data_IF_560067207321
#
_entry.id   IF_560067207321
#
_cell.length_a   1.000
_cell.length_b   1.000
_cell.length_c   1.000
_cell.angle_alpha   90.00
_cell.angle_beta   90.00
_cell.angle_gamma   90.00
#
_symmetry.space_group_name_H-M   'P 1'
#
loop_
_entity.id
_entity.type
_entity.pdbx_description
1 polymer ?
#
# COMPACT_ATOMS: atom_id res chain seq x y z
N UNK A 1 -23.17 -10.97 27.43
CA UNK A 1 -21.95 -10.13 26.64
C UNK A 1 -20.57 -10.74 27.11
N UNK A 2 -20.29 -11.53 26.91
CA UNK A 2 -18.82 -12.29 26.81
C UNK A 2 -17.92 -11.37 27.35
N UNK A 3 -17.52 -10.33 26.29
CA UNK A 3 -16.39 -9.20 26.23
C UNK A 3 -17.28 -7.91 26.02
N UNK A 4 -16.42 -7.08 26.73
CA UNK A 4 -15.98 -5.61 27.14
C UNK A 4 -16.27 -4.81 25.85
N UNK A 5 -16.02 -5.19 24.57
CA UNK A 5 -16.04 -4.32 23.34
C UNK A 5 -16.78 -3.23 23.30
N UNK A 6 -16.25 -1.98 22.82
CA UNK A 6 -16.74 -0.48 22.72
C UNK A 6 -17.70 -0.23 21.97
N UNK A 7 -17.90 -1.35 20.92
CA UNK A 7 -18.80 -1.32 19.57
C UNK A 7 -19.38 -2.17 18.82
N UNK A 8 -20.35 -2.56 18.41
CA UNK A 8 -21.02 -3.36 17.49
C UNK A 8 -20.19 -3.71 15.68
N UNK A 9 -20.37 -4.67 15.17
CA UNK A 9 -20.42 -4.33 13.77
C UNK A 9 -21.13 -3.59 13.24
N UNK A 10 -22.74 -2.74 13.46
CA UNK A 10 -23.52 -1.97 12.65
C UNK A 10 -22.86 -0.88 13.04
N UNK A 11 -22.40 -0.47 15.00
CA UNK A 11 -21.92 0.45 15.10
C UNK A 11 -20.87 1.47 14.21
N UNK A 12 -20.07 -0.07 14.12
CA UNK A 12 -19.15 0.33 13.85
C UNK A 12 -19.04 0.47 12.35
N UNK A 13 -19.85 -0.57 11.46
CA UNK A 13 -19.92 0.20 9.95
C UNK A 13 -20.16 1.38 9.62
N UNK A 14 -21.48 1.85 10.74
CA UNK A 14 -22.29 3.32 10.93
C UNK A 14 -20.92 4.27 11.16
N UNK A 15 -20.00 4.21 11.86
CA UNK A 15 -19.03 5.02 12.18
C UNK A 15 -17.74 4.71 11.02
N UNK A 16 -17.95 3.96 10.46
CA UNK A 16 -16.80 3.80 9.08
C UNK A 16 -17.31 5.11 8.22
N UNK A 17 -18.91 4.50 7.80
CA UNK A 17 -19.44 5.08 6.34
C UNK A 17 -19.42 6.74 6.87
N UNK A 18 -19.79 7.42 7.80
CA UNK A 18 -19.85 8.83 8.36
C UNK A 18 -18.09 9.06 7.88
N UNK A 19 -17.36 8.24 8.38
CA UNK A 19 -15.96 8.99 8.22
C UNK A 19 -15.66 8.97 6.31
N UNK A 20 -15.95 7.79 5.51
CA UNK A 20 -15.77 8.06 4.82
C UNK A 20 -16.49 9.13 3.75
N UNK A 21 -17.78 9.63 3.87
CA UNK A 21 -18.35 10.35 3.63
C UNK A 21 -17.49 11.85 3.51
N UNK A 22 -16.54 12.29 4.41
CA UNK A 22 -15.73 13.81 4.60
C UNK A 22 -14.68 12.90 4.37
N UNK A 23 -13.95 12.09 4.42
CA UNK A 23 -12.94 11.77 4.66
C UNK A 23 -12.15 10.85 3.40
N UNK A 24 -13.07 9.71 2.65
CA UNK A 24 -12.37 9.31 1.74
C UNK A 24 -11.65 10.67 0.20
N UNK A 25 -12.44 11.33 0.29
CA UNK A 25 -11.61 12.24 -0.57
C UNK A 25 -10.22 12.34 -0.73
N UNK A 26 -9.04 12.46 -2.24
CA UNK A 26 -7.86 12.33 -2.08
C UNK A 26 -7.73 14.23 -1.75
N UNK A 27 -6.89 13.93 -0.40
CA UNK A 27 -6.02 15.53 -0.22
C UNK A 27 -4.97 15.57 -1.19
N UNK A 28 -4.37 16.67 -1.05
CA UNK A 28 -3.46 17.21 -1.48
C UNK A 28 -2.12 16.44 -1.57
N UNK A 29 -1.89 15.59 -0.73
CA UNK A 29 -0.90 14.90 -0.53
C UNK A 29 -0.50 13.70 -1.52
N UNK A 30 -1.75 13.70 -2.04
CA UNK A 30 -1.35 12.24 -2.67
C UNK A 30 -2.82 11.06 -1.84
N UNK A 31 -2.94 11.18 -0.57
CA UNK A 31 -3.44 10.19 0.29
C UNK A 31 -5.04 10.49 0.93
N UNK A 32 -6.36 9.82 0.83
CA UNK A 32 -7.09 10.26 1.73
C UNK A 32 -7.11 11.87 2.76
N UNK A 33 -8.12 12.46 2.72
CA UNK A 33 -7.73 13.22 3.92
C UNK A 33 -7.87 12.55 5.04
N UNK A 34 -9.36 11.89 5.68
CA UNK A 34 -9.37 11.24 6.63
C UNK A 34 -9.99 9.64 6.76
N UNK A 35 -9.32 8.34 7.33
CA UNK A 35 -9.76 7.18 7.04
C UNK A 35 -9.70 6.33 8.45
N UNK A 36 -10.65 5.69 8.63
CA UNK A 36 -10.85 5.03 9.72
C UNK A 36 -9.41 3.83 10.13
N UNK A 37 -9.17 3.33 11.37
CA UNK A 37 -8.74 2.17 11.26
C UNK A 37 -9.54 0.93 11.96
N UNK A 38 -9.35 0.09 11.94
CA UNK A 38 -9.44 -1.40 12.08
C UNK A 38 -8.44 -1.99 13.21
N UNK A 39 -9.05 -2.80 14.12
CA UNK A 39 -8.44 -3.70 14.87
C UNK A 39 -9.48 -4.39 15.46
N UNK A 40 -8.90 -5.83 14.99
CA UNK A 40 -9.53 -7.69 15.25
C UNK A 40 -8.27 -7.99 15.94
N UNK A 41 -9.13 -8.58 17.23
CA UNK A 41 -8.39 -9.13 18.72
C UNK A 41 -9.44 -10.56 18.27
N UNK A 42 -8.25 -11.49 18.55
CA UNK A 42 -8.58 -12.93 18.33
C UNK A 42 -8.07 -13.38 19.80
N UNK A 43 -8.94 -14.84 19.94
CA UNK A 43 -8.94 -15.41 21.26
C UNK A 43 -9.65 -14.34 22.38
N UNK A 44 -10.83 -13.87 22.19
CA UNK A 44 -11.99 -13.68 22.75
C UNK A 44 -12.18 -14.33 23.74
N UNK A 45 -13.53 -14.50 25.00
CA UNK A 45 -13.80 -15.29 25.54
C UNK A 45 -15.05 -15.88 24.35
N UNK A 46 -15.74 -16.76 24.04
CA UNK A 46 -17.04 -16.80 23.56
C UNK A 46 -16.52 -16.81 21.88
N UNK A 47 -15.44 -16.32 21.23
CA UNK A 47 -14.89 -16.49 19.88
C UNK A 47 -15.10 -18.26 19.68
N UNK A 48 -15.50 -18.19 18.22
CA UNK A 48 -16.34 -19.66 17.71
C UNK A 48 -15.12 -19.48 15.96
N UNK A 49 -15.57 -20.90 15.73
CA UNK A 49 -14.96 -21.26 14.03
C UNK A 49 -15.38 -19.64 13.50
N UNK A 50 -17.01 -19.82 13.34
CA UNK A 50 -17.70 -18.70 12.85
C UNK A 50 -17.49 -17.02 12.95
N UNK A 51 -16.81 -17.11 13.77
CA UNK A 51 -16.35 -15.94 14.08
C UNK A 51 -15.20 -15.20 13.63
N UNK A 52 -14.49 -15.93 12.63
CA UNK A 52 -13.58 -15.81 12.05
C UNK A 52 -14.24 -15.29 10.18
N UNK A 53 -14.99 -16.48 10.01
CA UNK A 53 -16.10 -15.86 8.55
C UNK A 53 -16.66 -15.05 8.94
N UNK A 54 -17.43 -14.26 10.08
CA UNK A 54 -18.11 -13.59 10.05
C UNK A 54 -17.38 -12.06 10.04
N UNK A 55 -15.93 -11.98 10.79
CA UNK A 55 -14.70 -11.14 10.66
C UNK A 55 -14.05 -10.58 8.91
N UNK A 56 -14.52 -11.94 7.91
CA UNK A 56 -14.12 -11.80 6.91
C UNK A 56 -15.42 -11.14 6.33
N UNK A 57 -16.91 -11.49 6.29
CA UNK A 57 -17.84 -10.95 5.32
C UNK A 57 -17.94 -9.55 5.98
N UNK A 58 -17.67 -9.03 6.89
CA UNK A 58 -17.51 -8.03 7.47
C UNK A 58 -16.94 -6.92 6.63
N UNK A 59 -15.16 -7.30 6.61
CA UNK A 59 -14.69 -6.88 5.66
C UNK A 59 -14.47 -6.55 4.26
N UNK A 60 -15.75 -7.60 3.54
CA UNK A 60 -15.72 -7.91 2.37
C UNK A 60 -17.21 -7.06 2.36
N UNK A 61 -18.09 -6.74 3.10
CA UNK A 61 -19.15 -5.91 2.57
C UNK A 61 -18.70 -4.01 2.72
N UNK A 62 -17.25 -4.46 3.76
CA UNK A 62 -16.46 -2.66 3.32
C UNK A 62 -16.45 -2.27 1.79
N UNK A 63 -15.92 -3.29 0.97
CA UNK A 63 -15.09 -4.05 0.06
C UNK A 63 -16.33 -2.98 -1.02
N UNK A 64 -17.47 -4.36 -0.76
CA UNK A 64 -19.01 -4.29 -1.82
C UNK A 64 -19.74 -2.65 -1.10
N UNK A 65 -19.40 -2.00 -0.23
CA UNK A 65 -19.96 -0.53 0.18
C UNK A 65 -18.82 0.44 -0.72
N UNK A 66 -18.13 -0.18 -1.33
CA UNK A 66 -16.83 1.12 -1.44
C UNK A 66 -16.19 1.78 -0.34
N UNK A 67 -15.86 1.55 0.76
CA UNK A 67 -15.67 2.09 1.85
C UNK A 67 -14.56 1.56 2.24
N UNK A 68 -13.59 2.87 2.16
CA UNK A 68 -12.21 2.65 2.52
C UNK A 68 -11.44 2.65 4.11
N UNK A 69 -10.86 1.93 4.70
CA UNK A 69 -9.82 1.92 5.35
C UNK A 69 -8.55 2.31 5.48
N UNK A 70 -7.87 2.93 6.85
CA UNK A 70 -6.57 3.18 6.63
C UNK A 70 -5.80 1.99 7.02
N UNK A 71 -5.92 1.32 7.89
CA UNK A 71 -5.21 -0.28 8.03
C UNK A 71 -6.00 -1.22 9.23
N UNK A 72 -6.29 -2.09 8.58
CA UNK A 72 -6.80 -3.14 9.44
C UNK A 72 -5.55 -4.09 10.21
N UNK A 73 -5.76 -4.18 11.81
CA UNK A 73 -5.04 -4.30 12.43
C UNK A 73 -5.24 -5.60 12.98
N UNK A 74 -4.70 -6.83 13.03
CA UNK A 74 -4.76 -8.35 13.24
C UNK A 74 -3.77 -8.70 14.40
N UNK A 75 -4.72 -9.14 15.36
CA UNK A 75 -3.89 -8.96 16.97
C UNK A 75 -4.62 -10.53 17.40
N UNK A 76 -3.99 -11.11 18.52
CA UNK A 76 -4.15 -12.14 19.24
C UNK A 76 -4.45 -11.41 20.90
N UNK A 77 -5.09 -11.61 21.73
CA UNK A 77 -5.16 -11.61 23.02
C UNK A 77 -3.87 -11.94 23.30
N UNK A 78 -3.53 -11.02 24.65
CA UNK A 78 -2.58 -11.10 25.76
C UNK A 78 -3.11 -11.21 26.89
N UNK A 79 -3.10 -12.67 27.59
CA UNK A 79 -3.86 -12.49 29.14
C UNK A 79 -2.54 -12.27 30.15
N UNK A 80 -2.62 -10.81 30.12
CA UNK A 80 -2.30 -9.77 31.53
C UNK A 80 -2.78 -9.74 32.88
N UNK A 81 -4.12 -9.57 32.56
CA UNK A 81 -4.56 -8.91 33.82
C UNK A 81 -6.10 -10.21 33.94
N UNK A 82 -6.26 -11.06 33.29
CA UNK A 82 -7.10 -12.19 33.24
C UNK A 82 -7.11 -13.31 32.23
N UNK A 83 -6.79 -14.62 32.64
CA UNK A 83 -7.31 -15.77 31.77
C UNK A 83 -8.33 -15.26 30.72
N UNK A 84 -8.01 -16.07 29.44
CA UNK A 84 -9.01 -16.12 27.99
C UNK A 84 -9.41 -17.47 28.01
N UNK A 85 -11.13 -18.30 27.85
CA UNK A 85 -11.18 -19.51 28.06
C UNK A 85 -10.35 -20.17 26.28
N UNK A 86 -10.55 -19.13 25.32
CA UNK A 86 -10.20 -19.47 23.93
C UNK A 86 -9.39 -19.28 23.63
N UNK A 87 -8.34 -20.70 23.25
CA UNK A 87 -7.41 -21.08 22.62
C UNK A 87 -6.75 -20.26 21.26
N UNK A 88 -6.50 -19.98 20.76
CA UNK A 88 -6.66 -19.18 19.21
C UNK A 88 -5.55 -20.50 18.42
N UNK A 89 -5.91 -20.95 17.47
CA UNK A 89 -5.42 -22.04 16.40
C UNK A 89 -4.55 -21.37 15.59
N UNK A 90 -3.15 -21.88 15.99
CA UNK A 90 -2.14 -20.86 15.07
C UNK A 90 -2.35 -21.13 13.92
N UNK A 91 -2.55 -22.21 13.20
CA UNK A 91 -2.54 -22.61 11.65
C UNK A 91 -4.03 -21.51 10.92
N UNK A 92 -5.36 -21.64 11.43
CA UNK A 92 -6.95 -21.09 11.51
C UNK A 92 -6.03 -19.34 11.36
N UNK A 93 -5.97 -19.07 12.51
CA UNK A 93 -5.10 -17.72 12.60
C UNK A 93 -4.67 -17.68 11.73
N UNK A 94 -3.52 -18.01 11.09
CA UNK A 94 -2.47 -17.54 9.97
C UNK A 94 -2.99 -17.47 8.50
N UNK A 95 -3.77 -18.53 8.41
CA UNK A 95 -4.79 -18.64 7.09
C UNK A 95 -5.71 -17.26 7.01
N UNK A 96 -6.47 -17.40 7.94
CA UNK A 96 -6.97 -16.12 7.74
C UNK A 96 -7.12 -14.45 7.91
N UNK A 97 -5.71 -14.43 8.85
CA UNK A 97 -4.86 -13.25 8.58
C UNK A 97 -3.92 -13.01 7.27
N UNK A 98 -3.51 -13.77 6.31
CA UNK A 98 -3.14 -13.96 4.94
C UNK A 98 -4.28 -13.66 4.09
N UNK A 99 -5.72 -14.46 4.30
CA UNK A 99 -6.46 -14.41 3.51
C UNK A 99 -6.84 -12.89 3.96
N UNK A 100 -7.12 -11.93 4.81
CA UNK A 100 -7.38 -10.77 4.90
C UNK A 100 -6.40 -9.99 4.41
N UNK A 101 -4.94 -10.68 4.23
CA UNK A 101 -3.66 -9.41 3.61
C UNK A 101 -4.13 -9.50 2.20
N UNK A 102 -4.15 -10.81 1.36
CA UNK A 102 -4.46 -11.01 -0.36
C UNK A 102 -5.76 -10.62 -0.63
N UNK A 103 -6.95 -11.02 -0.18
CA UNK A 103 -8.07 -10.41 -0.46
C UNK A 103 -8.52 -8.91 -0.17
N UNK A 104 -8.18 -8.67 0.96
CA UNK A 104 -8.75 -7.24 1.81
C UNK A 104 -7.73 -6.40 1.71
N UNK A 105 -6.71 -6.30 2.27
CA UNK A 105 -5.66 -4.95 2.66
C UNK A 105 -5.06 -4.93 0.94
N UNK A 106 -4.86 -5.79 0.34
CA UNK A 106 -3.98 -5.41 -1.62
C UNK A 106 -5.43 -4.53 -2.16
N UNK A 107 -6.80 -5.10 -2.03
CA UNK A 107 -7.83 -4.47 -2.43
C UNK A 107 -8.26 -2.73 -2.01
N UNK A 108 -8.14 -3.12 -0.91
CA UNK A 108 -8.01 -1.26 0.10
C UNK A 108 -6.76 -0.38 -0.17
N UNK A 109 -5.68 -0.81 -0.67
CA UNK A 109 -4.69 -0.07 -0.95
C UNK A 109 -4.71 0.31 -2.37
N UNK A 110 -5.07 -0.77 -3.32
CA UNK A 110 -5.77 -0.23 -4.66
C UNK A 110 -6.86 0.39 -4.84
N UNK A 111 -7.69 0.61 -3.96
CA UNK A 111 -9.25 1.75 -4.17
C UNK A 111 -8.10 3.00 -3.73
N UNK A 112 -7.47 2.73 -2.43
CA UNK A 112 -6.97 4.03 -1.49
C UNK A 112 -5.85 5.10 -2.60
N UNK A 113 -5.61 4.22 -3.00
CA UNK A 113 -3.92 4.74 -3.89
C UNK A 113 -3.39 4.35 -5.32
N UNK A 114 -4.70 4.26 -5.87
CA UNK A 114 -4.77 4.23 -7.47
C UNK A 114 -3.17 4.23 -8.13
N UNK A 115 -2.48 3.74 -8.77
CA UNK A 115 -1.95 3.47 -9.99
C UNK A 115 -1.96 5.13 -10.90
N UNK A 116 -0.78 5.52 -10.79
CA UNK A 116 -0.33 7.27 -10.78
C UNK A 116 -0.94 8.36 -9.77
N UNK A 117 -1.11 7.67 -8.51
CA UNK A 117 -1.30 8.34 -7.65
C UNK A 117 0.38 9.11 -7.17
N UNK A 118 0.05 10.25 -7.44
CA UNK A 118 1.52 11.03 -6.91
C UNK A 118 1.33 11.33 -5.08
N UNK A 119 2.27 10.55 -4.34
CA UNK A 119 2.61 11.02 -3.05
C UNK A 119 3.24 12.22 -2.58
N UNK A 120 3.06 12.78 -2.25
CA UNK A 120 4.15 14.26 -2.06
C UNK A 120 4.76 14.07 -0.90
N UNK A 121 6.66 14.50 -0.64
CA UNK A 121 6.72 14.68 0.51
C UNK A 121 7.29 13.18 1.44
N UNK A 122 7.32 12.68 0.48
CA UNK A 122 7.87 10.57 1.16
C UNK A 122 9.10 11.23 1.46
N UNK A 123 9.19 11.17 3.11
CA UNK A 123 10.68 10.80 3.29
C UNK A 123 11.12 9.43 3.22
N UNK A 124 12.47 10.03 2.30
CA UNK A 124 13.64 8.53 2.52
C UNK A 124 13.94 7.99 3.85
N UNK A 125 14.05 6.94 4.21
CA UNK A 125 14.60 6.38 5.85
C UNK A 125 15.66 5.39 5.79
N UNK A 126 15.46 4.33 5.16
CA UNK A 126 16.79 3.54 5.11
C UNK A 126 16.58 2.73 3.33
N UNK A 127 17.39 2.06 3.11
CA UNK A 127 18.20 1.29 1.85
C UNK A 127 18.58 0.21 2.55
N UNK A 128 17.47 -0.92 1.81
CA UNK A 128 18.04 -2.22 1.70
C UNK A 128 18.21 -2.83 -0.02
N UNK A 129 19.34 -3.37 -0.04
CA UNK A 129 20.14 -3.81 -1.28
C UNK A 129 19.66 -2.17 -1.92
N UNK A 130 19.15 -2.45 -3.42
CA UNK A 130 18.86 -1.63 -4.59
C UNK A 130 17.43 -1.04 -4.22
N UNK A 131 16.72 -1.20 -3.06
CA UNK A 131 15.59 -0.56 -2.79
C UNK A 131 15.35 0.62 -1.80
N UNK A 132 14.88 1.80 -2.22
CA UNK A 132 14.96 2.45 -1.36
C UNK A 132 14.01 2.42 -0.03
N UNK A 133 13.46 2.48 0.64
CA UNK A 133 12.59 2.44 1.95
C UNK A 133 11.64 4.41 1.85
N UNK A 134 10.70 4.15 2.04
CA UNK A 134 9.89 6.00 2.51
C UNK A 134 9.00 5.73 2.80
N UNK A 135 8.74 6.41 3.47
CA UNK A 135 6.87 7.01 4.45
C UNK A 135 6.73 8.63 4.76
N UNK A 136 5.33 9.01 3.93
CA UNK A 136 5.00 10.42 3.98
C UNK A 136 5.24 10.47 5.96
N UNK A 137 5.05 12.03 6.40
CA UNK A 137 4.65 12.20 7.81
C UNK A 137 3.30 11.84 8.25
N UNK A 138 3.37 11.39 8.85
CA UNK A 138 1.60 11.07 9.80
C UNK A 138 1.53 9.76 10.59
N UNK A 139 0.16 9.77 10.82
CA UNK A 139 -0.12 9.09 12.03
C UNK A 139 -0.24 7.15 11.68
N UNK A 140 -0.22 7.34 10.95
CA UNK A 140 0.04 5.86 10.24
C UNK A 140 0.24 5.84 8.26
N UNK A 141 1.61 6.19 7.94
CA UNK A 141 1.96 6.59 6.68
C UNK A 141 2.29 4.78 6.26
N UNK A 142 1.90 4.67 4.85
CA UNK A 142 2.10 3.96 3.70
C UNK A 142 3.71 3.60 3.69
N UNK A 143 4.18 2.39 3.97
CA UNK A 143 5.63 1.61 3.47
C UNK A 143 5.58 1.78 1.68
N UNK A 144 6.53 2.65 1.24
CA UNK A 144 6.78 2.58 0.01
C UNK A 144 8.07 2.34 -0.70
N UNK A 145 7.88 1.55 -1.16
CA UNK A 145 9.57 0.65 -1.66
C UNK A 145 9.59 1.31 -3.07
N UNK A 146 10.97 1.84 -3.03
CA UNK A 146 11.28 2.79 -4.38
C UNK A 146 12.22 1.43 -5.10
N UNK A 147 12.14 0.97 -6.46
CA UNK A 147 13.25 0.13 -6.57
C UNK A 147 14.69 -0.24 -7.15
N UNK A 148 14.92 1.43 -6.49
CA UNK A 148 16.59 2.05 -6.96
C UNK A 148 17.01 2.73 -5.75
N UNK A 149 18.63 3.24 -6.02
CA UNK A 149 18.75 4.02 -4.49
C UNK A 149 18.53 5.42 -4.38
N UNK A 150 18.06 6.02 -3.87
CA UNK A 150 17.75 7.60 -3.51
C UNK A 150 18.73 7.87 -2.64
N UNK A 151 19.14 9.13 -2.23
CA UNK A 151 19.37 9.66 -1.12
C UNK A 151 18.63 9.30 0.10
N UNK A 152 18.73 9.41 1.16
CA UNK A 152 18.58 9.21 2.26
C UNK A 152 18.51 10.72 3.08
N UNK A 153 17.46 10.56 4.04
CA UNK A 153 16.92 11.70 4.89
C UNK A 153 16.65 12.78 3.96
N UNK A 154 15.87 12.69 2.54
CA UNK A 154 15.53 13.81 1.96
C UNK A 154 13.96 13.49 1.75
N UNK A 155 13.15 14.21 1.08
CA UNK A 155 11.88 14.43 0.91
C UNK A 155 11.36 14.21 -1.15
N UNK A 156 11.03 13.48 -1.59
CA UNK A 156 10.54 12.82 -2.59
C UNK A 156 9.27 13.26 -3.07
N UNK A 157 8.89 13.26 -4.20
CA UNK A 157 7.35 12.82 -4.70
C UNK A 157 7.56 11.86 -5.29
N UNK A 158 6.43 10.98 -5.22
CA UNK A 158 6.23 9.37 -5.26
C UNK A 158 5.61 8.97 -6.24
N UNK A 159 5.41 8.32 -7.56
CA UNK A 159 4.19 7.90 -8.26
C UNK A 159 3.93 6.46 -7.97
N UNK A 160 2.93 6.29 -7.73
CA UNK A 160 2.44 4.74 -7.18
C UNK A 160 2.04 4.38 -8.43
N UNK A 161 3.34 2.60 -8.46
CA UNK A 161 3.24 2.08 -9.93
C UNK A 161 2.49 0.59 -9.11
N UNK A 162 2.50 0.04 -8.26
CA UNK A 162 2.31 -1.61 -8.04
C UNK A 162 2.20 -1.56 -5.95
N UNK A 163 1.44 -2.37 -5.85
CA UNK A 163 0.80 -2.87 -4.67
C UNK A 163 1.50 -3.83 -3.78
N UNK A 164 2.13 -4.38 -2.44
CA UNK A 164 2.13 -5.40 -1.94
C UNK A 164 1.39 -5.37 -1.25
N UNK A 165 0.81 -6.39 0.07
CA UNK A 165 0.16 -6.72 0.44
C UNK A 165 -0.34 -5.24 1.82
N UNK A 166 0.78 -4.60 2.45
CA UNK A 166 0.64 -3.88 3.12
C UNK A 166 1.85 -2.46 3.00
N UNK A 167 2.46 -2.54 1.68
CA UNK A 167 3.42 -1.36 1.08
C UNK A 167 3.06 -1.19 0.01
N UNK A 168 3.59 0.09 -0.64
CA UNK A 168 3.31 -0.07 -2.20
C UNK A 168 4.62 0.24 -3.11
N UNK A 169 4.88 0.31 -4.03
CA UNK A 169 5.75 0.39 -4.95
C UNK A 169 5.38 1.56 -5.75
N UNK A 170 6.52 2.47 -5.98
CA UNK A 170 6.14 3.71 -7.03
C UNK A 170 7.90 4.34 -7.14
N UNK A 171 8.11 4.92 -7.45
CA UNK A 171 9.44 5.52 -8.44
C UNK A 171 8.97 7.47 -8.67
N UNK A 172 10.33 7.74 -8.29
CA UNK A 172 10.16 8.86 -8.55
C UNK A 172 9.17 9.82 -9.42
N UNK A 173 8.35 10.65 -8.67
CA UNK A 173 7.76 11.43 -10.05
C UNK A 173 8.67 12.70 -10.79
N UNK A 174 8.25 12.72 -11.98
CA UNK A 174 9.67 13.71 -12.66
C UNK A 174 10.75 12.85 -12.92
N UNK A 175 10.87 11.73 -13.32
CA UNK A 175 12.21 11.08 -13.48
C UNK A 175 12.69 11.46 -14.23
N UNK A 176 14.32 11.68 -13.91
CA UNK A 176 14.99 12.59 -15.33
C UNK A 176 15.89 11.45 -16.10
N UNK A 177 15.34 11.22 -16.95
CA UNK A 177 15.18 9.74 -17.86
C UNK A 177 17.20 10.23 -17.98
N UNK A 178 17.48 11.05 -18.76
CA UNK A 178 18.50 11.27 -18.90
C UNK A 178 19.82 11.32 -17.85
N UNK A 179 19.82 12.39 -16.81
CA UNK A 179 20.85 11.84 -15.55
C UNK A 179 20.70 10.32 -14.61
N UNK A 180 19.57 9.82 -14.91
CA UNK A 180 19.23 8.16 -14.19
C UNK A 180 20.36 7.51 -14.60
N UNK A 181 21.19 6.68 -13.68
CA UNK A 181 21.45 5.89 -13.44
C UNK A 181 20.98 4.43 -14.14
N UNK A 182 22.35 3.20 -14.44
CA UNK A 182 21.43 1.98 -15.16
C UNK A 182 20.62 1.14 -14.02
N UNK A 183 20.72 1.33 -12.44
CA UNK A 183 20.31 0.60 -11.66
C UNK A 183 18.73 1.44 -11.68
N UNK A 184 18.72 2.96 -11.49
CA UNK A 184 17.24 4.00 -11.95
C UNK A 184 16.79 3.03 -12.73
N UNK A 185 17.33 3.45 -14.18
CA UNK A 185 16.40 2.41 -15.20
C UNK A 185 15.77 1.08 -15.16
N UNK A 186 16.52 0.63 -14.71
CA UNK A 186 16.42 -0.66 -14.37
C UNK A 186 15.51 -1.74 -13.33
N UNK A 187 15.09 -0.18 -12.10
CA UNK A 187 14.00 -0.29 -11.46
C UNK A 187 12.32 -0.23 -12.12
N UNK A 188 12.56 0.80 -13.06
CA UNK A 188 11.43 1.15 -13.59
C UNK A 188 10.68 0.48 -13.80
N UNK A 189 9.22 0.13 -14.11
CA UNK A 189 8.30 -0.66 -14.38
C UNK A 189 8.16 -0.98 -15.81
N UNK A 190 8.24 -2.52 -16.02
CA UNK A 190 8.63 -2.53 -17.58
C UNK A 190 9.91 -2.95 -17.99
N UNK A 191 11.02 -2.49 -17.03
CA UNK A 191 12.22 -1.96 -17.60
C UNK A 191 13.37 -2.84 -16.91
N UNK A 192 13.49 -4.08 -17.66
CA UNK A 192 14.48 -5.10 -17.27
C UNK A 192 15.66 -4.22 -18.21
N UNK A 193 16.68 -5.08 -17.14
CA UNK A 193 18.25 -5.13 -17.68
C UNK A 193 18.78 -4.68 -18.90
N UNK A 194 18.20 -5.12 -20.24
CA UNK A 194 18.17 -5.31 -21.46
C UNK A 194 17.65 -4.02 -21.68
N UNK A 195 16.32 -4.07 -21.66
CA UNK A 195 15.79 -2.58 -21.90
C UNK A 195 16.70 -1.35 -21.64
N UNK A 196 16.92 -1.23 -20.25
CA UNK A 196 17.60 -0.28 -19.54
C UNK A 196 19.01 -0.27 -20.09
N UNK A 197 19.85 -1.44 -20.73
CA UNK A 197 21.05 -0.86 -21.68
C UNK A 197 20.77 -0.34 -22.71
N UNK A 198 19.86 -0.42 -23.67
CA UNK A 198 19.44 -0.08 -24.45
C UNK A 198 19.50 1.81 -24.32
N UNK A 199 18.40 2.23 -23.58
CA UNK A 199 18.08 2.89 -22.72
C UNK A 199 19.48 4.04 -22.84
N UNK A 200 20.38 2.97 -21.89
CA UNK A 200 21.43 4.23 -21.56
C UNK A 200 22.05 4.32 -22.91
N UNK A 201 22.22 3.29 -23.74
CA UNK A 201 23.23 3.17 -25.15
C UNK A 201 22.49 4.64 -26.14
N UNK A 202 21.29 4.93 -25.68
CA UNK A 202 20.69 5.39 -26.81
C UNK A 202 20.67 7.20 -26.11
N UNK A 203 21.17 7.49 -24.74
CA UNK A 203 21.23 9.07 -24.37
C UNK A 203 22.10 9.78 -25.39
N UNK A 204 21.57 10.95 -25.11
CA UNK A 204 20.46 11.87 -24.85
C UNK A 204 19.10 11.35 -25.11
N UNK A 205 18.47 10.98 -24.73
CA UNK A 205 16.96 10.53 -25.03
C UNK A 205 16.02 12.02 -25.16
N UNK A 206 15.39 11.54 -25.93
CA UNK A 206 13.84 12.49 -26.57
C UNK A 206 12.70 11.40 -25.92
N UNK A 207 11.66 11.77 -26.10
CA UNK A 207 10.57 11.02 -26.24
C UNK A 207 10.25 9.74 -28.02
N UNK A 208 10.83 10.24 -28.57
CA UNK A 208 10.87 9.37 -29.59
C UNK A 208 12.03 8.01 -29.51
N UNK A 209 13.48 8.50 -29.07
CA UNK A 209 14.89 7.61 -28.79
C UNK A 209 14.22 7.06 -27.68
N UNK A 210 13.33 7.62 -26.62
CA UNK A 210 13.20 6.39 -25.38
C UNK A 210 12.23 5.33 -25.90
N UNK A 211 11.11 5.82 -26.67
CA UNK A 211 10.31 4.86 -27.44
C UNK A 211 10.50 3.44 -27.81
N UNK A 212 11.45 4.22 -29.13
CA UNK A 212 12.14 3.17 -29.55
C UNK A 212 13.08 2.18 -28.76
N UNK A 213 13.86 2.87 -27.73
CA UNK A 213 14.64 2.14 -26.77
C UNK A 213 13.91 1.34 -26.03
N UNK A 214 12.60 1.46 -25.33
CA UNK A 214 12.35 0.37 -24.93
C UNK A 214 11.47 -0.40 -25.96
N UNK A 215 11.01 -0.15 -26.76
CA UNK A 215 10.21 -1.51 -27.94
C UNK A 215 9.12 -1.83 -27.62
N UNK A 216 8.25 -1.42 -26.79
CA UNK A 216 7.05 -1.35 -26.14
C UNK A 216 6.28 -0.42 -25.64
N UNK A 217 5.22 -0.44 -26.54
CA UNK A 217 4.07 0.93 -26.39
C UNK A 217 3.22 1.14 -25.44
N UNK A 218 3.32 0.02 -24.92
CA UNK A 218 2.26 -0.22 -23.36
C UNK A 218 3.55 0.06 -22.65
N UNK A 219 4.54 -0.36 -22.31
CA UNK A 219 5.39 0.50 -21.40
C UNK A 219 5.71 1.85 -21.30
N UNK A 220 6.10 2.42 -22.36
CA UNK A 220 6.16 3.52 -22.83
C UNK A 220 5.18 4.48 -22.42
N UNK A 221 3.51 4.31 -23.21
CA UNK A 221 2.91 5.09 -22.17
C UNK A 221 2.38 5.24 -20.78
N UNK A 222 2.74 4.18 -20.30
CA UNK A 222 2.46 3.98 -18.90
C UNK A 222 3.67 4.85 -18.35
N UNK A 223 5.05 4.67 -18.87
CA UNK A 223 6.14 5.43 -18.36
C UNK A 223 6.10 7.31 -18.53
N UNK A 224 5.60 7.15 -19.70
CA UNK A 224 5.73 9.02 -20.05
C UNK A 224 5.40 10.04 -19.08
N UNK A 225 4.16 9.97 -18.60
CA UNK A 225 3.62 10.66 -17.63
C UNK A 225 4.71 11.56 -17.05
N UNK A 226 5.43 10.57 -16.09
CA UNK A 226 6.45 10.88 -15.36
C UNK A 226 7.82 10.77 -15.44
N UNK A 227 8.28 10.81 -16.61
CA UNK A 227 9.69 11.12 -17.30
C UNK A 227 10.08 12.30 -17.45
N UNK A 228 11.19 13.20 -17.02
CA UNK A 228 11.43 14.10 -18.10
C UNK A 228 12.75 14.00 -18.72
N UNK A 229 13.13 14.73 -19.47
CA UNK A 229 14.24 14.78 -20.48
C UNK A 229 15.53 16.12 -20.46
#
# INVERSE_FOLDING_TARGET
KENNLNSTPELTLKAIRMINEIGSERGENGMPRLLPGLNFIYGLDGETADTYDMNLDFLKKLLDENLLVRRINIRQVLPVRREFSVRVNPNRFKQNKEQIRDEIDHEMLRRMVPKGTVLTEVFTEIRDGNTTFGRQIGSYPLLIGIPYPLELGRFYDIVVTDWGKRSITGIECRFDINKATMTQISGLPGIGKKRAAKIILAKPLDPEKLRKAIDDDSVFDALSPYIVY
#
